data_IF_773437853369
#
_entry.id   IF_773437853369
#
_cell.length_a   1.000
_cell.length_b   1.000
_cell.length_c   1.000
_cell.angle_alpha   90.00
_cell.angle_beta   90.00
_cell.angle_gamma   90.00
#
_symmetry.space_group_name_H-M   'P 1'
#
loop_
_entity.id
_entity.type
_entity.pdbx_description
1 polymer ?
#
# COMPACT_ATOMS: atom_id res chain seq x y z
N UNK A 1 5.00 -9.72 16.96
CA UNK A 1 4.72 -10.22 15.65
C UNK A 1 4.70 -8.26 14.76
N UNK A 2 5.68 -8.22 13.89
CA UNK A 2 5.91 -6.84 13.11
C UNK A 2 5.08 -6.87 12.28
N UNK A 3 4.79 -5.42 12.69
CA UNK A 3 3.54 -5.19 11.50
C UNK A 3 4.14 -3.43 10.90
N UNK A 4 4.33 -4.08 9.52
CA UNK A 4 4.87 -2.42 8.57
C UNK A 4 3.85 -1.83 8.05
N UNK A 5 4.12 -0.45 7.92
CA UNK A 5 3.25 0.26 7.32
C UNK A 5 3.57 1.05 6.58
N UNK A 6 3.15 1.11 4.95
CA UNK A 6 4.01 1.64 3.81
C UNK A 6 3.14 2.94 3.87
N UNK A 7 4.09 4.48 3.84
CA UNK A 7 2.99 5.48 3.67
C UNK A 7 2.41 5.66 4.89
N UNK A 8 3.28 5.66 5.72
CA UNK A 8 2.84 5.97 7.41
C UNK A 8 3.12 7.65 7.35
N UNK A 9 3.34 8.65 6.82
CA UNK A 9 3.51 9.54 6.74
C UNK A 9 2.03 10.39 6.14
N UNK A 10 1.13 9.51 5.53
CA UNK A 10 0.27 10.28 4.45
C UNK A 10 -0.83 10.12 5.95
N UNK A 11 -2.22 10.49 5.31
CA UNK A 11 -3.58 10.75 6.42
C UNK A 11 -4.18 9.39 6.88
N UNK A 12 -3.75 8.26 6.51
CA UNK A 12 -4.96 7.05 7.13
C UNK A 12 -3.51 6.26 7.71
N UNK A 13 -2.25 6.28 7.16
CA UNK A 13 -0.84 5.71 7.96
C UNK A 13 -0.93 5.87 9.11
N UNK A 14 -1.07 7.68 9.51
CA UNK A 14 -0.52 8.19 10.54
C UNK A 14 -1.49 7.66 11.76
N UNK A 15 -2.52 8.08 11.06
CA UNK A 15 -3.91 7.22 12.56
C UNK A 15 -3.69 5.90 12.73
N UNK A 16 -3.33 5.14 11.46
CA UNK A 16 -3.41 3.64 11.52
C UNK A 16 -1.73 3.53 12.55
N UNK A 17 -0.76 4.14 12.67
CA UNK A 17 0.58 3.69 13.42
C UNK A 17 -0.09 4.21 14.84
N UNK A 18 -0.49 5.58 14.63
CA UNK A 18 -1.03 5.65 16.39
C UNK A 18 -2.04 5.08 16.95
N UNK A 19 -2.70 4.59 15.98
CA UNK A 19 -3.86 3.42 17.11
C UNK A 19 -3.18 1.97 17.30
N UNK A 20 -2.11 1.48 16.47
CA UNK A 20 -1.29 0.09 16.85
C UNK A 20 -0.10 0.52 17.65
N UNK A 21 0.35 1.51 17.78
CA UNK A 21 1.07 1.95 18.61
C UNK A 21 0.91 2.11 20.25
N UNK A 22 -0.41 2.64 20.32
CA UNK A 22 -1.06 2.26 21.62
C UNK A 22 -1.45 0.80 22.05
N UNK A 23 -1.97 0.36 21.18
CA UNK A 23 -2.18 -1.66 21.71
C UNK A 23 -0.60 -2.47 22.13
N UNK A 24 0.78 -1.67 22.04
CA UNK A 24 1.93 -1.94 22.68
C UNK A 24 2.03 -2.98 20.85
N UNK A 25 2.40 -2.94 19.70
CA UNK A 25 2.57 -3.22 19.44
C UNK A 25 3.70 -3.15 18.18
N UNK A 26 4.52 -3.84 17.97
CA UNK A 26 5.86 -3.97 17.56
C UNK A 26 5.37 -3.12 15.63
N UNK A 27 5.55 -1.76 15.28
CA UNK A 27 5.48 -1.49 14.24
C UNK A 27 6.36 -0.75 13.53
N UNK A 28 6.76 -1.08 12.50
CA UNK A 28 7.77 -0.33 11.61
C UNK A 28 6.92 0.65 10.00
N UNK A 29 7.50 2.01 10.53
CA UNK A 29 6.28 2.76 9.75
C UNK A 29 7.33 3.49 8.98
N UNK A 30 6.85 3.27 7.49
CA UNK A 30 7.54 3.92 6.58
C UNK A 30 7.21 5.21 5.94
N UNK A 31 8.20 6.51 5.21
CA UNK A 31 7.93 7.20 4.37
C UNK A 31 8.80 7.31 3.28
N UNK A 32 8.23 8.01 2.44
CA UNK A 32 9.26 7.92 1.14
C UNK A 32 9.71 9.42 0.95
N UNK A 33 8.47 10.41 0.66
CA UNK A 33 9.27 12.54 0.62
C UNK A 33 8.23 12.46 1.59
N UNK A 34 8.01 13.04 2.55
CA UNK A 34 6.95 14.15 3.66
C UNK A 34 7.10 14.98 3.62
N UNK A 35 6.27 16.09 2.74
CA UNK A 35 6.30 17.53 3.19
C UNK A 35 6.40 18.02 5.13
N UNK A 36 6.06 17.24 5.89
CA UNK A 36 5.73 16.70 6.80
C UNK A 36 7.33 17.66 7.68
N UNK A 37 6.41 19.43 8.09
CA UNK A 37 7.47 19.90 8.50
C UNK A 37 8.40 19.14 10.06
N UNK A 38 9.72 19.36 9.45
CA UNK A 38 10.98 18.20 10.32
C UNK A 38 10.61 18.17 11.99
N UNK A 39 9.51 18.91 12.53
CA UNK A 39 9.33 19.61 13.96
C UNK A 39 8.45 18.09 14.22
N UNK A 40 7.90 17.45 13.31
CA UNK A 40 6.56 16.15 13.63
C UNK A 40 7.52 15.70 14.15
N UNK A 41 7.05 14.94 15.78
CA UNK A 41 8.03 13.77 16.06
C UNK A 41 7.70 12.60 15.69
N UNK A 42 6.77 12.47 15.03
CA UNK A 42 6.20 11.09 13.81
C UNK A 42 7.38 11.01 13.38
N UNK A 43 8.17 11.51 12.60
CA UNK A 43 8.88 11.21 11.28
C UNK A 43 10.78 10.87 11.80
N UNK A 44 10.76 11.13 13.13
CA UNK A 44 12.11 10.45 13.44
C UNK A 44 12.12 9.24 13.85
N UNK A 45 10.84 8.39 14.16
CA UNK A 45 10.23 7.02 14.28
C UNK A 45 10.41 6.00 13.21
N UNK A 46 10.33 6.76 11.99
CA UNK A 46 10.14 6.21 11.00
C UNK A 46 11.11 5.88 9.80
N UNK A 47 10.67 5.06 9.15
CA UNK A 47 11.78 4.06 8.51
C UNK A 47 11.77 4.78 6.62
N UNK A 48 12.91 5.55 6.37
CA UNK A 48 12.67 6.35 5.08
C UNK A 48 12.56 4.61 4.02
N UNK A 49 11.57 4.86 3.36
CA UNK A 49 11.85 3.54 2.26
C UNK A 49 10.91 3.93 0.80
N UNK A 50 11.66 4.20 -0.41
CA UNK A 50 11.11 4.35 -1.63
C UNK A 50 10.42 2.92 -1.95
N UNK A 51 9.68 2.51 -2.20
CA UNK A 51 8.39 1.83 -2.61
C UNK A 51 8.75 1.01 -4.53
N UNK A 52 9.38 2.16 -4.96
CA UNK A 52 9.96 1.94 -6.49
C UNK A 52 11.37 1.28 -6.53
N UNK A 53 12.14 2.09 -5.19
CA UNK A 53 13.37 1.47 -5.38
C UNK A 53 13.31 0.28 -4.21
N UNK A 54 14.03 -1.26 -5.38
CA UNK A 54 13.57 -2.85 -5.29
C UNK A 54 14.50 -2.90 -4.02
N UNK A 55 15.99 -2.58 -4.10
CA UNK A 55 16.81 -2.15 -3.07
C UNK A 55 16.59 -2.61 -1.52
N UNK A 56 16.02 -0.95 -1.46
CA UNK A 56 16.05 -0.16 -0.49
C UNK A 56 14.63 -1.22 0.02
N UNK A 57 13.36 -1.47 -0.40
CA UNK A 57 12.27 -2.25 -0.06
C UNK A 57 12.70 -3.98 0.33
N UNK A 58 13.52 -4.10 -0.04
CA UNK A 58 14.46 -5.55 0.37
C UNK A 58 15.20 -5.53 1.64
N UNK A 59 15.76 -4.39 1.43
CA UNK A 59 16.76 -3.80 2.95
C UNK A 59 15.44 -4.10 3.85
N UNK A 60 14.72 -2.82 3.80
CA UNK A 60 13.97 -3.16 4.88
C UNK A 60 12.97 -4.06 4.98
N UNK A 61 12.77 -5.21 4.37
CA UNK A 61 11.89 -6.39 4.29
C UNK A 61 12.90 -7.29 4.82
N UNK A 62 13.40 -7.23 4.52
CA UNK A 62 15.12 -8.09 5.51
C UNK A 62 15.36 -7.88 6.93
N UNK A 63 15.62 -6.72 7.02
CA UNK A 63 15.77 -6.40 8.10
C UNK A 63 14.53 -6.59 9.27
N UNK A 64 13.04 -6.24 9.08
CA UNK A 64 12.40 -6.40 10.01
C UNK A 64 11.34 -7.34 9.68
N UNK A 65 11.69 -8.33 8.60
CA UNK A 65 10.82 -9.66 8.88
C UNK A 65 9.47 -9.10 8.81
N UNK A 66 8.44 -8.75 8.40
CA UNK A 66 7.30 -8.20 8.74
C UNK A 66 5.96 -9.32 8.66
N UNK A 67 5.25 -9.66 9.47
CA UNK A 67 4.16 -10.69 9.75
C UNK A 67 3.16 -10.22 8.96
N UNK A 68 3.01 -8.60 8.99
CA UNK A 68 1.81 -8.45 8.55
C UNK A 68 2.05 -6.96 8.20
N UNK A 69 1.65 -6.58 6.49
CA UNK A 69 2.08 -5.31 5.63
C UNK A 69 0.18 -4.88 5.65
N UNK A 70 0.57 -3.54 6.08
CA UNK A 70 -0.51 -2.78 5.47
C UNK A 70 0.27 -1.75 4.54
N UNK A 71 0.04 -1.60 3.12
CA UNK A 71 0.45 -0.98 1.72
C UNK A 71 -0.77 0.24 2.00
N UNK A 72 -0.43 1.42 2.19
CA UNK A 72 -1.13 2.39 2.20
C UNK A 72 -0.18 3.70 1.29
N UNK A 73 1.02 3.37 0.74
CA UNK A 73 1.71 4.22 0.06
C UNK A 73 1.12 3.74 -1.27
N UNK A 74 0.35 5.14 -2.09
CA UNK A 74 0.27 5.56 -3.15
C UNK A 74 0.05 6.53 -3.52
N UNK A 75 0.31 6.91 -5.09
CA UNK A 75 -0.59 8.35 -5.48
C UNK A 75 -1.93 8.43 -5.23
N UNK A 76 -2.45 8.66 -4.29
CA UNK A 76 -3.91 9.08 -3.90
C UNK A 76 -4.68 9.72 -4.45
N UNK A 77 -4.43 11.13 -5.51
CA UNK A 77 -5.37 11.70 -5.74
C UNK A 77 -5.83 11.67 -7.63
N UNK A 78 -6.51 10.74 -7.58
CA UNK A 78 -7.83 10.91 -9.20
C UNK A 78 -7.43 12.05 -10.35
N UNK A 79 -7.54 13.01 -9.62
CA UNK A 79 -7.07 14.17 -10.62
C UNK A 79 -5.99 14.45 -11.14
N UNK A 80 -4.63 14.27 -10.69
CA UNK A 80 -3.29 13.86 -10.67
C UNK A 80 -2.94 12.73 -11.74
N UNK A 81 -3.83 11.05 -11.93
CA UNK A 81 -4.00 10.37 -12.49
C UNK A 81 -4.04 10.98 -14.08
N UNK A 82 -5.28 11.88 -14.24
CA UNK A 82 -5.41 12.15 -15.76
C UNK A 82 -3.99 12.84 -15.76
N UNK A 83 -3.24 14.04 -15.17
CA UNK A 83 -2.27 14.49 -15.77
C UNK A 83 -1.17 13.99 -15.93
N UNK A 84 -0.53 13.18 -14.88
CA UNK A 84 0.53 12.40 -14.84
C UNK A 84 0.28 10.56 -14.69
N UNK A 85 -0.22 10.45 -15.54
CA UNK A 85 -1.04 8.77 -15.38
C UNK A 85 0.06 8.08 -15.39
N UNK A 86 1.63 7.76 -16.00
CA UNK A 86 2.68 7.28 -15.55
C UNK A 86 3.04 7.19 -14.32
N UNK A 87 3.28 8.39 -13.67
CA UNK A 87 3.32 8.61 -12.12
C UNK A 87 2.22 7.23 -11.28
N UNK A 88 1.24 7.60 -11.41
CA UNK A 88 0.24 6.81 -10.81
C UNK A 88 0.03 5.68 -11.20
N UNK A 89 0.81 4.73 -12.27
CA UNK A 89 1.20 3.73 -12.52
C UNK A 89 2.43 3.27 -11.74
N UNK A 90 3.20 4.01 -11.64
CA UNK A 90 4.82 3.41 -11.93
C UNK A 90 4.19 3.39 -9.79
N UNK A 91 3.78 4.36 -9.52
CA UNK A 91 3.94 4.31 -7.82
C UNK A 91 2.85 3.23 -7.19
N UNK A 92 1.18 3.31 -7.77
CA UNK A 92 0.43 2.23 -7.33
C UNK A 92 0.72 0.83 -7.75
N UNK A 93 1.07 0.75 -8.67
CA UNK A 93 1.57 -0.99 -9.58
C UNK A 93 2.80 -1.61 -9.17
N UNK A 94 3.46 -0.59 -9.75
CA UNK A 94 5.17 -0.78 -9.73
C UNK A 94 5.79 -0.82 -8.28
N UNK A 95 5.15 -0.04 -7.66
CA UNK A 95 5.53 -0.10 -6.47
C UNK A 95 4.75 -0.95 -5.03
N UNK A 96 3.61 -1.28 -5.54
CA UNK A 96 2.89 -2.77 -4.78
C UNK A 96 4.10 -4.13 -6.06
N UNK A 97 4.00 -3.90 -6.86
CA UNK A 97 4.63 -5.23 -7.39
C UNK A 97 6.21 -5.78 -6.68
N UNK A 98 6.92 -4.48 -6.53
CA UNK A 98 8.00 -4.33 -6.08
C UNK A 98 7.98 -4.78 -4.63
N UNK A 99 7.32 -4.39 -3.40
CA UNK A 99 6.93 -5.20 -2.00
C UNK A 99 6.70 -6.63 -2.46
N UNK A 100 5.58 -7.32 -3.08
CA UNK A 100 5.26 -8.14 -3.44
C UNK A 100 6.40 -8.92 -3.68
N UNK A 101 7.00 -8.86 -4.54
CA UNK A 101 8.58 -9.73 -5.46
C UNK A 101 9.69 -9.69 -4.24
N UNK A 102 9.89 -8.28 -3.66
CA UNK A 102 10.82 -8.83 -2.25
C UNK A 102 10.02 -9.56 -1.61
N UNK A 103 8.94 -9.71 -1.06
CA UNK A 103 8.43 -10.55 -0.13
C UNK A 103 8.71 -11.90 -0.21
N UNK A 104 8.16 -12.40 -1.67
CA UNK A 104 8.56 -13.90 -2.00
C UNK A 104 10.11 -14.27 -2.01
N UNK A 105 10.91 -13.80 -2.96
CA UNK A 105 12.63 -13.38 -3.19
C UNK A 105 12.80 -14.07 -1.57
N UNK A 106 12.14 -13.33 -0.74
CA UNK A 106 13.02 -13.80 1.01
C UNK A 106 12.64 -15.16 1.41
N UNK A 107 11.08 -15.44 1.10
CA UNK A 107 10.40 -16.33 1.38
C UNK A 107 10.04 -15.54 3.02
N UNK A 108 9.63 -14.39 2.87
CA UNK A 108 8.77 -13.89 3.97
C UNK A 108 7.16 -13.98 3.60
N UNK A 109 6.73 -15.08 4.65
CA UNK A 109 5.01 -15.39 4.99
C UNK A 109 4.32 -14.47 5.56
N UNK A 110 4.11 -13.20 4.81
CA UNK A 110 3.36 -12.35 5.27
C UNK A 110 1.92 -11.87 4.98
N UNK A 111 0.78 -11.31 5.52
CA UNK A 111 -0.71 -10.87 5.59
C UNK A 111 -0.19 -9.85 4.96
N UNK A 112 -0.24 -9.79 4.10
CA UNK A 112 -0.60 -7.97 2.54
C UNK A 112 -1.98 -7.79 2.61
N UNK A 113 -1.89 -6.53 3.09
CA UNK A 113 -3.34 -5.50 3.08
C UNK A 113 -2.55 -4.48 2.79
N UNK A 114 -3.22 -4.55 1.28
CA UNK A 114 -3.97 -3.64 0.14
C UNK A 114 -5.01 -2.20 0.18
N UNK A 115 -4.77 -1.07 0.37
CA UNK A 115 -5.96 -0.02 -0.12
C UNK A 115 -6.14 -0.17 -1.41
N UNK A 116 -7.21 -0.66 -1.62
CA UNK A 116 -7.87 -0.49 -2.94
C UNK A 116 -8.93 1.00 -2.65
N UNK A 117 -9.87 1.14 -3.73
CA UNK A 117 -10.49 2.69 -3.60
C UNK A 117 -12.60 2.04 -4.01
N UNK A 118 -12.97 2.50 -4.14
CA UNK A 118 -14.25 2.41 -4.86
C UNK A 118 -13.96 2.87 -6.44
N UNK A 119 -12.81 3.57 -6.40
CA UNK A 119 -13.06 3.77 -7.99
C UNK A 119 -12.72 2.99 -9.03
N UNK A 120 -12.60 1.34 -8.50
CA UNK A 120 -12.25 -0.08 -9.29
C UNK A 120 -13.78 0.12 -9.22
N UNK A 121 -14.99 0.07 -9.35
CA UNK A 121 -16.19 -0.45 -9.64
C UNK A 121 -16.72 0.79 -10.91
N UNK A 122 -15.72 2.38 -10.85
CA UNK A 122 -16.57 3.48 -11.80
C UNK A 122 -17.56 3.43 -11.33
N UNK A 123 -18.53 4.22 -12.04
CA UNK A 123 -19.59 4.78 -12.02
C UNK A 123 -20.78 4.10 -10.99
N UNK A 124 -20.75 4.61 -9.66
CA UNK A 124 -21.38 3.87 -8.37
C UNK A 124 -22.91 4.41 -8.41
N UNK A 125 -23.78 3.97 -8.61
CA UNK A 125 -24.97 3.99 -8.14
C UNK A 125 -25.33 3.76 -6.61
N UNK A 126 -25.39 4.87 -5.58
CA UNK A 126 -25.67 4.72 -4.62
C UNK A 126 -26.92 4.42 -3.95
N UNK A 127 -27.89 3.87 -4.55
CA UNK A 127 -29.23 3.35 -4.50
C UNK A 127 -28.66 1.94 -4.26
N UNK A 128 -28.03 1.24 -5.07
CA UNK A 128 -27.49 0.39 -5.17
C UNK A 128 -26.36 -0.22 -5.08
N UNK A 129 -25.41 0.11 -3.43
CA UNK A 129 -24.10 0.14 -3.54
C UNK A 129 -23.34 -1.23 -4.34
N UNK A 130 -21.93 -1.15 -4.87
CA UNK A 130 -21.24 -1.68 -5.55
C UNK A 130 -20.99 -3.10 -4.06
N UNK A 131 -20.88 -4.22 -4.15
CA UNK A 131 -20.61 -5.54 -3.52
C UNK A 131 -19.22 -5.91 -3.88
N UNK A 132 -18.68 -7.23 -2.95
CA UNK A 132 -17.18 -8.18 -3.57
C UNK A 132 -17.35 -8.36 -4.88
N UNK A 133 -18.55 -9.08 -5.36
CA UNK A 133 -19.01 -10.03 -6.38
C UNK A 133 -19.38 -8.61 -7.61
N UNK A 134 -19.08 -7.85 -7.57
CA UNK A 134 -19.50 -6.66 -8.82
C UNK A 134 -18.19 -6.20 -9.87
N UNK A 135 -18.85 -6.15 -10.51
CA UNK A 135 -17.87 -5.87 -11.36
C UNK A 135 -17.41 -4.87 -11.61
N UNK A 136 -15.72 -4.86 -11.54
CA UNK A 136 -14.84 -3.17 -11.39
C UNK A 136 -14.84 -3.00 -13.00
N UNK A 137 -14.94 -1.99 -13.31
CA UNK A 137 -14.86 -0.70 -14.75
C UNK A 137 -14.45 0.73 -13.74
N UNK A 138 -12.89 0.27 -13.63
CA UNK A 138 -12.24 1.59 -13.79
C UNK A 138 -12.57 2.59 -14.63
N UNK A 139 -12.76 3.62 -14.24
CA UNK A 139 -13.02 4.93 -15.33
C UNK A 139 -11.55 6.32 -15.62
N UNK A 140 -10.82 5.63 -14.68
CA UNK A 140 -9.89 6.77 -14.27
C UNK A 140 -8.45 5.95 -14.64
N UNK A 141 -7.02 6.75 -14.55
CA UNK A 141 -5.98 5.77 -14.42
C UNK A 141 -5.38 5.76 -12.70
N UNK A 142 -6.13 6.20 -11.92
CA UNK A 142 -5.97 5.99 -10.92
C UNK A 142 -6.60 4.90 -10.08
N UNK A 143 -8.53 4.54 -11.07
CA UNK A 143 -8.55 3.26 -10.66
C UNK A 143 -8.58 2.03 -11.13
N UNK A 144 -8.29 2.16 -12.49
CA UNK A 144 -7.13 1.08 -12.96
C UNK A 144 -5.72 0.76 -12.20
N UNK A 145 -5.12 1.70 -11.74
CA UNK A 145 -3.79 1.55 -10.82
C UNK A 145 -4.21 0.62 -9.92
N UNK A 146 -5.60 1.37 -8.99
CA UNK A 146 -5.87 0.19 -7.97
C UNK A 146 -6.17 -1.09 -8.07
N UNK A 147 -7.02 -0.83 -9.11
CA UNK A 147 -7.63 -2.45 -9.40
C UNK A 147 -6.28 -3.81 -9.57
N UNK A 148 -5.12 -3.10 -10.20
CA UNK A 148 -3.95 -4.21 -11.15
C UNK A 148 -3.77 -4.84 -10.12
N UNK A 149 -3.09 -4.11 -8.51
CA UNK A 149 -2.49 -4.86 -7.72
C UNK A 149 -3.45 -5.97 -7.16
N UNK A 150 -4.79 -6.29 -7.04
CA UNK A 150 -5.73 -7.03 -6.42
C UNK A 150 -5.21 -8.46 -7.35
N UNK A 151 -5.39 -8.34 -8.36
CA UNK A 151 -4.95 -9.50 -9.66
C UNK A 151 -3.24 -10.17 -9.43
N UNK A 152 -2.80 -9.48 -8.72
CA UNK A 152 -0.90 -9.64 -8.39
C UNK A 152 -1.57 -10.36 -7.41
N UNK A 153 -1.98 -10.16 -6.09
CA UNK A 153 -1.70 -10.58 -4.91
C UNK A 153 -2.47 -11.71 -4.78
N UNK A 154 -3.12 -11.96 -5.78
CA UNK A 154 -4.01 -13.84 -6.27
C UNK A 154 -3.00 -14.76 -7.02
N UNK A 155 -2.20 -14.05 -7.62
CA UNK A 155 -0.67 -14.65 -8.16
C UNK A 155 0.63 -15.16 -7.56
N UNK A 156 0.91 -14.55 -6.67
CA UNK A 156 2.25 -14.39 -6.14
C UNK A 156 2.00 -14.65 -4.59
N UNK A 157 1.35 -14.90 -3.46
CA UNK A 157 1.24 -15.27 -2.54
C UNK A 157 0.87 -16.74 -2.89
N UNK A 158 1.37 -17.58 -1.44
CA UNK A 158 1.14 -19.02 -1.81
C UNK A 158 -0.42 -18.78 -1.07
N UNK A 159 -0.89 -18.21 -0.56
CA UNK A 159 -1.89 -17.93 0.38
C UNK A 159 -3.33 -18.20 -0.60
N UNK A 160 -3.26 -19.12 -0.76
CA UNK A 160 -4.83 -19.90 -1.91
C UNK A 160 -6.20 -20.15 -1.38
N UNK A 161 -5.69 -19.98 0.04
CA UNK A 161 -7.08 -20.01 1.09
C UNK A 161 -7.82 -18.75 1.75
N UNK A 162 -7.60 -17.33 1.04
CA UNK A 162 -8.03 -16.59 1.88
C UNK A 162 -8.92 -15.49 0.59
N UNK A 163 -9.31 -15.89 0.24
CA UNK A 163 -11.17 -15.25 -0.31
C UNK A 163 -11.79 -15.20 0.37
#
# INVERSE_FOLDING_TARGET
MVRLITGAAGMMGSHLYEALKDEDMDVVATYHNSTLDESETITQEMVKMDILDYECVKEVLSKYKPNVIYHLAAQSRPDVSFTNPALTIDTNVMGTLTLLQACVELGNECLFINASSSAVYGEIDWDTPPQETSICKPLSPYGTSKLAPVSYTHLTLPTSDLV
#
